data_IF_108416945507
#
_entry.id   IF_108416945507
#
_cell.length_a   1.000
_cell.length_b   1.000
_cell.length_c   1.000
_cell.angle_alpha   90.00
_cell.angle_beta   90.00
_cell.angle_gamma   90.00
#
_symmetry.space_group_name_H-M   'P 1'
#
loop_
_entity.id
_entity.type
_entity.pdbx_description
1 polymer ?
#
# COMPACT_ATOMS: atom_id res chain seq x y z
N UNK A 1 0.52 3.57 -55.57
CA UNK A 1 -0.09 2.31 -55.09
C UNK A 1 0.04 2.16 -53.15
N UNK A 2 -0.76 3.18 -52.54
CA UNK A 2 -0.48 3.11 -51.22
C UNK A 2 -0.92 1.42 -50.75
N UNK A 3 -0.35 0.86 -49.87
CA UNK A 3 -1.31 -0.50 -49.84
C UNK A 3 -1.71 -0.16 -47.86
N UNK A 4 -3.16 -0.50 -47.86
CA UNK A 4 -4.21 -0.20 -46.89
C UNK A 4 -3.38 -0.97 -45.85
N UNK A 5 -2.76 -0.38 -45.32
CA UNK A 5 -2.28 -1.03 -43.66
C UNK A 5 -3.08 -1.48 -42.87
N UNK A 6 -3.90 -1.93 -42.97
CA UNK A 6 -4.90 -3.13 -41.83
C UNK A 6 -4.92 -2.42 -40.76
N UNK A 7 -5.72 -1.20 -40.35
CA UNK A 7 -6.14 -0.36 -39.41
C UNK A 7 -6.40 -0.79 -37.89
N UNK A 8 -6.67 -2.56 -38.05
CA UNK A 8 -6.57 -3.06 -36.75
C UNK A 8 -5.54 -3.78 -36.65
N UNK A 9 -4.39 -3.81 -37.24
CA UNK A 9 -2.94 -4.11 -37.34
C UNK A 9 -2.11 -3.08 -35.86
N UNK A 10 -2.46 -1.76 -36.66
CA UNK A 10 -1.99 -0.38 -35.63
C UNK A 10 -2.88 -0.25 -34.08
N UNK A 11 -3.93 -0.36 -33.89
CA UNK A 11 -4.69 -0.84 -33.04
C UNK A 11 -4.41 -1.37 -31.87
N UNK A 12 -4.07 -2.79 -32.04
CA UNK A 12 -3.33 -3.86 -31.68
C UNK A 12 -1.87 -3.89 -30.89
N UNK A 13 -1.08 -2.99 -32.00
CA UNK A 13 0.37 -2.06 -31.38
C UNK A 13 0.02 -1.19 -30.26
N UNK A 14 -0.96 -0.69 -30.77
CA UNK A 14 -1.04 0.79 -29.31
C UNK A 14 -1.33 -0.37 -27.43
N UNK A 15 -2.26 -0.90 -28.14
CA UNK A 15 -2.67 -1.89 -26.87
C UNK A 15 -2.13 -2.41 -26.22
N UNK A 16 -0.92 -3.17 -26.95
CA UNK A 16 0.14 -4.21 -26.39
C UNK A 16 1.47 -2.95 -26.40
N UNK A 17 1.34 -1.97 -26.84
CA UNK A 17 2.03 -0.55 -25.79
C UNK A 17 1.54 -0.16 -24.61
N UNK A 18 0.25 0.12 -24.67
CA UNK A 18 -0.19 0.58 -23.63
C UNK A 18 -0.39 -0.45 -21.88
N UNK A 19 -0.52 -1.57 -22.33
CA UNK A 19 -0.44 -3.21 -21.27
C UNK A 19 1.10 -3.48 -20.77
N UNK A 20 2.09 -2.93 -21.85
CA UNK A 20 3.34 -3.10 -21.22
C UNK A 20 4.01 -1.69 -20.56
N UNK A 21 3.30 -0.83 -20.81
CA UNK A 21 3.31 0.28 -19.73
C UNK A 21 2.98 0.01 -18.83
N UNK A 22 1.34 -0.02 -18.77
CA UNK A 22 1.16 -0.45 -17.36
C UNK A 22 1.37 -1.83 -16.59
N UNK A 23 1.78 -2.86 -17.11
CA UNK A 23 2.51 -3.58 -16.37
C UNK A 23 3.89 -3.10 -15.76
N UNK A 24 4.41 -2.57 -16.50
CA UNK A 24 6.22 -1.95 -15.96
C UNK A 24 5.79 -1.05 -14.71
N UNK A 25 4.86 -0.34 -14.73
CA UNK A 25 4.19 0.33 -13.41
C UNK A 25 3.87 -0.27 -12.37
N UNK A 26 3.61 -1.25 -12.74
CA UNK A 26 2.94 -2.18 -11.46
C UNK A 26 3.75 -2.78 -10.46
N UNK A 27 5.08 -2.91 -11.42
CA UNK A 27 6.01 -3.53 -10.78
C UNK A 27 7.07 -2.39 -10.30
N UNK A 28 6.65 -1.31 -9.51
CA UNK A 28 7.01 -0.20 -9.05
C UNK A 28 6.83 0.12 -7.88
N UNK A 29 6.71 -1.30 -6.95
CA UNK A 29 5.66 -1.23 -5.61
C UNK A 29 6.99 -0.71 -4.47
N UNK A 30 7.09 0.32 -4.68
CA UNK A 30 8.13 0.44 -3.15
C UNK A 30 7.28 0.43 -2.34
N UNK A 31 8.26 -0.04 -1.11
CA UNK A 31 7.36 -0.62 -0.01
C UNK A 31 6.62 0.55 1.05
N UNK A 32 5.62 0.52 1.20
CA UNK A 32 4.68 1.36 1.93
C UNK A 32 5.01 2.14 2.59
N UNK A 33 5.23 3.78 2.52
CA UNK A 33 6.20 4.06 3.84
C UNK A 33 5.41 4.31 5.10
N UNK A 34 4.15 4.11 5.59
CA UNK A 34 3.65 3.39 6.51
C UNK A 34 4.27 2.69 7.46
N UNK A 35 5.45 1.38 7.04
CA UNK A 35 6.15 0.36 7.63
C UNK A 35 7.25 0.93 8.47
N UNK A 36 7.99 2.32 8.42
CA UNK A 36 9.05 2.56 9.07
C UNK A 36 8.20 2.99 10.17
N UNK A 37 6.91 3.01 10.82
CA UNK A 37 6.58 2.80 12.15
C UNK A 37 5.59 1.39 12.46
N UNK A 38 5.53 0.43 11.84
CA UNK A 38 4.81 -0.79 11.94
C UNK A 38 5.91 -1.41 12.75
N UNK A 39 5.76 -2.23 13.97
CA UNK A 39 6.29 -2.92 15.09
C UNK A 39 5.68 -4.72 14.89
N UNK A 40 6.68 -5.22 15.49
CA UNK A 40 5.95 -6.69 16.26
C UNK A 40 5.69 -6.71 17.29
N UNK A 41 4.40 -6.78 18.09
CA UNK A 41 3.93 -6.90 19.77
C UNK A 41 5.02 -7.20 20.00
N UNK A 42 6.03 -8.49 19.72
CA UNK A 42 6.77 -8.68 20.68
C UNK A 42 7.90 -7.71 21.38
N UNK A 43 8.40 -7.05 20.43
CA UNK A 43 9.06 -6.19 20.36
C UNK A 43 9.31 -4.19 21.03
N UNK A 44 7.95 -4.61 21.04
CA UNK A 44 7.30 -3.61 21.39
C UNK A 44 7.75 -3.51 23.31
N UNK A 45 7.77 -2.28 23.86
CA UNK A 45 8.00 -2.15 25.28
C UNK A 45 6.88 -2.85 26.50
N UNK A 46 6.83 -3.46 27.32
CA UNK A 46 5.99 -4.09 28.22
C UNK A 46 4.86 -2.98 28.72
N UNK A 47 5.49 -1.46 28.75
CA UNK A 47 4.60 -0.53 29.09
C UNK A 47 5.23 1.03 28.47
N UNK A 48 4.25 1.66 28.10
CA UNK A 48 4.80 3.16 26.93
C UNK A 48 3.09 4.18 27.42
N UNK A 49 3.44 5.04 27.00
CA UNK A 49 2.40 6.14 27.04
C UNK A 49 1.64 6.68 25.88
N UNK A 50 0.69 6.78 25.74
CA UNK A 50 0.33 7.35 24.50
C UNK A 50 -1.53 8.18 24.78
N UNK A 51 -1.43 9.57 24.16
CA UNK A 51 -2.73 10.19 24.52
C UNK A 51 -3.53 9.18 24.28
N UNK A 52 -3.81 8.21 22.85
CA UNK A 52 -4.57 7.95 22.36
C UNK A 52 -4.46 6.38 21.65
N UNK A 53 -4.80 5.17 22.28
CA UNK A 53 -4.58 4.19 21.99
C UNK A 53 -5.89 3.47 21.08
N UNK A 54 -5.82 3.24 19.93
CA UNK A 54 -6.88 2.20 19.02
C UNK A 54 -6.51 0.47 19.03
N UNK A 55 -7.86 0.17 19.06
CA UNK A 55 -7.20 -1.46 19.27
C UNK A 55 -8.41 -1.31 17.66
N UNK A 56 -7.50 -1.72 16.84
CA UNK A 56 -8.07 -2.44 15.66
C UNK A 56 -7.21 -1.20 14.12
N UNK A 57 -6.66 -1.82 13.73
CA UNK A 57 -5.71 -1.29 12.49
C UNK A 57 -6.98 -1.68 11.24
N UNK A 58 -8.32 -1.41 11.51
CA UNK A 58 -9.62 -1.99 10.13
C UNK A 58 -9.64 -0.39 9.53
N UNK A 59 -10.62 -0.68 9.00
CA UNK A 59 -11.25 0.03 8.03
C UNK A 59 -11.19 1.73 8.81
N UNK A 60 -12.07 1.39 9.76
CA UNK A 60 -12.07 3.05 10.53
C UNK A 60 -11.23 3.16 11.48
N UNK A 61 -10.27 2.40 12.01
CA UNK A 61 -9.11 3.06 13.07
C UNK A 61 -8.12 2.67 12.11
N UNK A 62 -7.43 2.63 10.73
CA UNK A 62 -6.54 3.40 10.25
C UNK A 62 -6.76 4.94 10.14
N UNK A 63 -7.86 5.29 9.47
CA UNK A 63 -7.98 7.01 8.84
C UNK A 63 -8.30 7.63 10.36
N UNK A 64 -9.01 7.10 11.57
CA UNK A 64 -8.95 7.55 12.51
C UNK A 64 -7.12 7.77 13.22
N UNK A 65 -6.74 6.71 13.34
CA UNK A 65 -4.87 7.01 13.89
C UNK A 65 -4.74 8.25 13.15
N UNK A 66 -4.39 7.98 11.67
CA UNK A 66 -3.51 8.90 10.74
C UNK A 66 -3.85 10.48 11.27
N UNK A 67 -5.78 10.64 11.52
CA UNK A 67 -5.91 11.77 12.10
C UNK A 67 -5.29 12.13 13.78
N UNK A 68 -5.58 11.46 14.09
CA UNK A 68 -5.31 11.98 15.65
C UNK A 68 -3.56 12.36 15.67
N UNK A 69 -3.02 11.33 14.88
CA UNK A 69 -1.29 11.43 14.95
C UNK A 69 -0.74 12.76 14.16
N UNK A 70 -1.88 13.66 13.55
CA UNK A 70 -1.48 15.03 13.14
C UNK A 70 -1.04 15.93 14.71
N UNK A 71 -1.46 15.62 15.92
CA UNK A 71 -1.27 16.44 16.88
C UNK A 71 -0.90 15.72 18.11
N UNK A 72 -0.91 13.99 18.55
CA UNK A 72 -1.18 13.28 19.15
C UNK A 72 -0.33 11.95 19.34
N UNK A 73 0.19 11.68 20.51
CA UNK A 73 0.75 10.33 20.13
C UNK A 73 -0.12 9.04 20.11
N UNK A 74 -0.33 8.41 19.27
CA UNK A 74 -1.36 7.39 18.65
C UNK A 74 -0.57 6.12 18.94
N UNK A 75 -0.84 5.14 19.12
CA UNK A 75 -0.68 3.72 19.35
C UNK A 75 -1.32 2.55 18.28
N UNK A 76 -1.75 2.20 17.84
CA UNK A 76 -2.89 1.04 17.19
C UNK A 76 -2.49 -0.52 17.27
N UNK A 77 -3.32 -1.31 18.05
CA UNK A 77 -2.47 -2.53 17.90
C UNK A 77 -3.78 -3.29 16.90
N UNK A 78 -3.24 -4.04 16.26
CA UNK A 78 -3.93 -5.18 15.17
C UNK A 78 -3.17 -6.63 15.67
N UNK A 79 -4.30 -7.56 15.56
CA UNK A 79 -3.79 -8.22 15.67
C UNK A 79 -3.89 -9.42 14.65
N UNK A 80 -3.87 -8.76 13.25
CA UNK A 80 -3.43 -9.19 11.73
C UNK A 80 -1.53 -8.91 12.06
N UNK A 81 -1.24 -9.76 11.03
CA UNK A 81 -0.32 -9.62 10.53
C UNK A 81 0.16 -7.92 9.42
N UNK A 82 1.30 -7.96 9.12
CA UNK A 82 2.00 -7.04 7.85
C UNK A 82 1.49 -7.55 6.90
N UNK A 83 0.73 -6.78 5.63
CA UNK A 83 0.26 -7.23 4.45
C UNK A 83 2.18 -7.68 3.70
N UNK A 84 2.92 -7.49 3.84
CA UNK A 84 4.38 -8.07 3.25
C UNK A 84 4.51 -9.40 3.87
N UNK A 85 4.26 -9.56 5.25
CA UNK A 85 4.14 -10.67 5.29
C UNK A 85 3.64 -12.26 5.92
N UNK A 86 2.53 -11.99 5.08
CA UNK A 86 1.66 -13.24 4.72
C UNK A 86 2.36 -14.18 3.58
N UNK A 87 3.41 -14.27 3.32
CA UNK A 87 4.22 -14.97 2.17
C UNK A 87 5.95 -15.29 2.55
N UNK A 88 5.85 -16.07 4.01
CA UNK A 88 6.64 -16.81 3.92
C UNK A 88 6.16 -17.89 4.70
#
# INVERSE_FOLDING_TARGET
MAKPICLCSQSLVYLMIFTLISLARAQSQQSPSYLGFVFNATDFPSEDYYDYIIVGGGTAGCPLAATLSEYYRVLVLERGGVPSESLI
#
